data_IF_361726063339
#
_entry.id   IF_361726063339
#
_cell.length_a   1.000
_cell.length_b   1.000
_cell.length_c   1.000
_cell.angle_alpha   90.00
_cell.angle_beta   90.00
_cell.angle_gamma   90.00
#
_symmetry.space_group_name_H-M   'P 1'
#
loop_
_entity.id
_entity.type
_entity.pdbx_description
1 polymer ?
#
# COMPACT_ATOMS: atom_id res chain seq x y z
N UNK A 1 39.75 9.59 7.63
CA UNK A 1 39.04 8.33 7.87
C UNK A 1 37.45 9.00 8.61
N UNK A 2 36.47 9.17 7.62
CA UNK A 2 34.98 9.77 8.77
C UNK A 2 34.17 9.77 7.08
N UNK A 3 33.96 9.41 6.14
CA UNK A 3 32.88 9.62 4.54
C UNK A 3 32.11 8.47 5.49
N UNK A 4 32.68 7.01 5.51
CA UNK A 4 32.04 5.40 5.82
C UNK A 4 30.37 5.68 7.02
N UNK A 5 30.81 6.65 8.03
CA UNK A 5 30.01 6.68 9.22
C UNK A 5 28.72 7.43 8.76
N UNK A 6 29.22 8.56 8.11
CA UNK A 6 28.60 9.97 7.97
C UNK A 6 27.31 9.59 6.47
N UNK A 7 28.37 8.69 5.76
CA UNK A 7 26.95 8.26 4.23
C UNK A 7 26.25 7.26 4.74
N UNK A 8 26.45 6.48 5.98
CA UNK A 8 25.77 5.17 6.57
C UNK A 8 24.59 6.27 7.43
N UNK A 9 24.53 6.82 8.14
CA UNK A 9 23.48 8.04 8.95
C UNK A 9 22.83 8.60 7.87
N UNK A 10 23.35 9.13 6.75
CA UNK A 10 22.13 9.75 5.93
C UNK A 10 21.57 8.64 4.98
N UNK A 11 22.25 7.57 5.30
CA UNK A 11 21.10 6.66 3.81
C UNK A 11 19.96 5.92 5.02
N UNK A 12 20.53 5.78 6.00
CA UNK A 12 19.53 5.58 7.46
C UNK A 12 18.40 6.77 7.60
N UNK A 13 18.91 7.67 7.75
CA UNK A 13 17.49 8.67 7.64
C UNK A 13 16.81 9.09 6.61
N UNK A 14 17.51 8.66 5.19
CA UNK A 14 16.65 8.84 4.22
C UNK A 14 15.89 7.61 4.38
N UNK A 15 16.17 6.11 4.43
CA UNK A 15 15.16 5.38 4.21
C UNK A 15 13.95 4.89 5.67
N UNK A 16 14.14 5.58 7.12
CA UNK A 16 13.81 6.11 7.96
C UNK A 16 12.06 7.14 7.12
N UNK A 17 12.47 7.87 6.94
CA UNK A 17 11.90 9.04 6.25
C UNK A 17 11.02 8.08 5.35
N UNK A 18 11.32 7.67 4.34
CA UNK A 18 10.80 6.99 3.27
C UNK A 18 9.97 6.28 3.82
N UNK A 19 10.15 5.56 4.90
CA UNK A 19 9.77 4.37 5.70
C UNK A 19 8.26 5.46 5.97
N UNK A 20 8.36 6.53 6.88
CA UNK A 20 7.66 7.04 7.49
C UNK A 20 6.52 7.49 6.82
N UNK A 21 6.82 8.36 5.35
CA UNK A 21 5.90 9.22 4.54
C UNK A 21 5.36 7.64 3.95
N UNK A 22 5.41 6.35 3.65
CA UNK A 22 4.88 5.37 3.10
C UNK A 22 4.07 5.20 4.19
N UNK A 23 4.33 4.54 5.13
CA UNK A 23 3.09 4.81 6.67
C UNK A 23 2.05 5.67 6.43
N UNK A 24 2.36 6.40 6.66
CA UNK A 24 1.14 8.09 6.47
C UNK A 24 0.26 7.84 5.02
N UNK A 25 1.05 7.42 4.16
CA UNK A 25 0.09 7.11 3.16
C UNK A 25 -0.91 6.09 3.09
N UNK A 26 -0.40 5.07 3.40
CA UNK A 26 -1.16 3.78 3.88
C UNK A 26 -2.15 4.09 4.92
N UNK A 27 -1.79 4.81 5.71
CA UNK A 27 -2.72 4.93 6.98
C UNK A 27 -4.15 5.64 6.93
N UNK A 28 -3.57 6.83 5.81
CA UNK A 28 -4.64 7.65 5.09
C UNK A 28 -5.88 6.10 3.71
N UNK A 29 -4.99 6.15 3.05
CA UNK A 29 -5.73 4.50 2.22
C UNK A 29 -6.36 3.76 3.30
N UNK A 30 -5.93 2.95 4.50
CA UNK A 30 -6.88 2.46 5.78
C UNK A 30 -8.00 3.24 6.09
N UNK A 31 -7.91 4.79 6.64
CA UNK A 31 -9.47 5.74 6.89
C UNK A 31 -9.87 5.40 5.34
N UNK A 32 -9.74 5.38 4.33
CA UNK A 32 -10.54 5.87 2.93
C UNK A 32 -10.94 3.93 2.73
N UNK A 33 -10.57 3.28 2.69
CA UNK A 33 -11.11 1.54 2.50
C UNK A 33 -12.07 1.38 3.34
N UNK A 34 -12.24 2.06 4.39
CA UNK A 34 -12.47 1.83 6.00
C UNK A 34 -13.49 2.26 5.96
N UNK A 35 -13.80 3.28 5.14
CA UNK A 35 -15.37 4.31 5.07
C UNK A 35 -16.11 3.58 3.33
N UNK A 36 -15.25 2.97 2.81
CA UNK A 36 -16.19 1.98 2.00
C UNK A 36 -16.65 0.58 2.48
N UNK A 37 -16.55 0.54 3.37
CA UNK A 37 -16.88 -0.74 4.47
C UNK A 37 -15.77 -1.78 3.73
N UNK A 38 -14.59 -1.53 4.05
CA UNK A 38 -13.58 -2.92 3.53
C UNK A 38 -12.92 -3.07 4.96
N UNK A 39 -12.53 -4.42 5.27
CA UNK A 39 -11.83 -4.93 6.39
C UNK A 39 -10.09 -4.50 5.64
N UNK A 40 -9.40 -4.66 6.62
CA UNK A 40 -7.80 -4.23 5.96
C UNK A 40 -6.98 -4.94 7.42
N UNK A 41 -5.67 -4.86 7.01
CA UNK A 41 -4.43 -5.81 7.98
C UNK A 41 -3.57 -5.05 7.47
N UNK A 42 -2.45 -4.02 8.28
CA UNK A 42 -1.89 -3.25 8.21
C UNK A 42 -0.41 -3.65 8.60
N UNK A 43 0.18 -5.08 7.47
CA UNK A 43 1.14 -5.21 7.60
C UNK A 43 2.44 -4.46 7.80
N UNK A 44 2.18 -3.20 7.31
CA UNK A 44 3.51 -1.95 7.41
C UNK A 44 3.68 -1.48 8.87
N UNK A 45 2.64 -2.19 10.00
CA UNK A 45 2.67 -1.17 10.97
C UNK A 45 3.74 -2.59 12.29
N UNK A 46 3.82 -3.78 11.20
CA UNK A 46 4.94 -4.93 11.86
C UNK A 46 6.07 -4.51 12.31
N UNK A 47 6.83 -3.91 13.32
CA UNK A 47 7.90 -2.72 13.63
C UNK A 47 9.23 -4.19 13.54
N UNK A 48 8.95 -5.09 14.19
CA UNK A 48 9.32 -6.37 13.93
C UNK A 48 10.20 -6.65 13.23
N UNK A 49 9.76 -6.34 11.68
CA UNK A 49 10.18 -6.81 10.74
C UNK A 49 10.41 -5.42 9.86
N UNK A 50 11.73 -4.55 9.98
CA UNK A 50 12.40 -3.53 9.09
C UNK A 50 12.85 -4.02 7.37
N UNK A 51 12.43 -4.97 7.03
CA UNK A 51 12.93 -5.72 5.72
C UNK A 51 11.59 -5.86 5.03
N UNK A 52 10.23 -5.92 5.90
CA UNK A 52 8.58 -6.34 5.16
C UNK A 52 8.36 -5.63 4.05
N UNK A 53 7.55 -5.58 3.16
CA UNK A 53 6.96 -4.63 2.56
C UNK A 53 6.20 -4.02 3.33
N UNK A 54 5.92 -2.72 2.78
CA UNK A 54 5.11 -1.49 3.74
C UNK A 54 3.82 -2.03 2.57
N UNK A 55 3.22 -2.87 3.32
CA UNK A 55 1.75 -3.76 2.87
C UNK A 55 0.64 -3.26 3.28
N UNK A 56 -0.44 -3.14 2.88
CA UNK A 56 -1.99 -2.95 3.29
C UNK A 56 -2.74 -3.56 2.99
N UNK A 57 -3.16 -5.01 3.36
CA UNK A 57 -3.99 -5.82 2.60
C UNK A 57 -5.75 -5.50 3.14
N UNK A 58 -6.36 -5.65 1.99
CA UNK A 58 -7.45 -5.48 2.42
C UNK A 58 -8.74 -6.45 1.53
N UNK A 59 -9.29 -6.77 2.36
CA UNK A 59 -10.40 -7.64 2.23
C UNK A 59 -11.79 -7.31 1.71
N UNK A 60 -12.42 -7.92 0.87
CA UNK A 60 -14.01 -8.33 0.59
C UNK A 60 -14.51 -9.44 1.15
N UNK A 61 -15.24 -9.58 1.96
CA UNK A 61 -16.23 -10.76 2.54
C UNK A 61 -17.58 -10.89 1.63
N UNK A 62 -17.62 -11.97 0.75
CA UNK A 62 -18.89 -12.62 0.34
C UNK A 62 -19.42 -13.63 0.73
N UNK A 63 -20.52 -13.72 0.49
CA UNK A 63 -21.36 -14.92 0.56
C UNK A 63 -20.53 -16.09 0.48
N UNK A 64 -21.14 -17.15 1.07
CA UNK A 64 -20.73 -18.64 0.53
C UNK A 64 -19.13 -18.78 0.66
N UNK A 65 -18.36 -17.97 1.60
CA UNK A 65 -17.63 -18.53 2.31
C UNK A 65 -16.19 -18.17 0.70
N UNK A 66 -16.56 -17.03 0.13
CA UNK A 66 -16.17 -16.39 -1.36
C UNK A 66 -15.55 -15.08 -0.43
N UNK A 67 -13.94 -15.20 -0.55
CA UNK A 67 -13.15 -13.77 -0.20
C UNK A 67 -12.31 -13.42 -1.14
N UNK A 68 -12.17 -12.03 -1.16
CA UNK A 68 -10.88 -11.89 -2.29
C UNK A 68 -10.49 -10.85 -1.27
N UNK A 69 -8.96 -10.80 -1.53
CA UNK A 69 -7.99 -9.62 -1.15
C UNK A 69 -7.27 -9.02 -1.93
N UNK A 70 -7.18 -7.47 -1.42
CA UNK A 70 -5.96 -6.81 -2.35
C UNK A 70 -4.70 -6.18 -1.60
N UNK A 71 -3.16 -6.59 -2.06
CA UNK A 71 -2.19 -6.23 -1.23
C UNK A 71 -1.58 -4.64 -2.08
N UNK A 72 -1.82 -3.54 -0.96
CA UNK A 72 -1.38 -2.47 -1.71
C UNK A 72 -0.19 -2.10 -0.61
N UNK A 73 0.67 -1.48 -1.59
CA UNK A 73 1.92 -0.57 -1.47
C UNK A 73 1.81 0.58 -1.67
N UNK A 74 2.89 1.18 -1.19
CA UNK A 74 3.66 2.87 -1.70
C UNK A 74 4.61 2.53 -2.00
N UNK A 75 5.08 3.09 -3.35
CA UNK A 75 6.51 3.65 -3.56
C UNK A 75 6.82 4.84 -4.62
N UNK A 76 7.50 4.91 -4.22
CA UNK A 76 8.47 6.59 -4.81
C UNK A 76 8.47 6.41 -6.32
N UNK A 77 8.13 7.26 -6.80
CA UNK A 77 8.13 7.30 -8.21
C UNK A 77 9.33 8.31 -9.13
N UNK A 78 9.54 7.95 -10.46
CA UNK A 78 10.58 8.90 -10.58
C UNK A 78 10.62 10.40 -10.75
N UNK A 79 9.97 10.99 -10.54
CA UNK A 79 9.26 12.17 -10.02
C UNK A 79 9.58 12.89 -8.96
N UNK A 80 10.03 12.19 -8.58
CA UNK A 80 10.03 12.35 -6.29
C UNK A 80 8.59 12.26 -5.90
N UNK A 81 7.73 11.85 -6.57
CA UNK A 81 6.51 11.69 -6.01
C UNK A 81 5.84 10.30 -5.62
N UNK A 82 4.81 10.04 -4.59
CA UNK A 82 4.51 8.73 -4.79
C UNK A 82 3.52 8.19 -5.01
N UNK A 83 3.53 6.59 -5.25
CA UNK A 83 2.05 6.35 -5.76
C UNK A 83 1.38 4.98 -5.31
N UNK A 84 0.15 4.14 -4.86
CA UNK A 84 -0.05 3.17 -5.01
C UNK A 84 -0.11 2.47 -5.72
N UNK A 85 0.11 1.05 -5.17
CA UNK A 85 0.45 -0.21 -6.32
C UNK A 85 -0.31 -1.16 -5.72
N UNK A 86 -0.86 -2.25 -6.76
CA UNK A 86 -1.09 -3.55 -6.08
C UNK A 86 -0.10 -4.35 -6.18
N UNK A 87 0.36 -5.24 -5.56
CA UNK A 87 0.95 -6.61 -5.39
C UNK A 87 0.50 -7.42 -6.30
N UNK A 88 1.20 -7.50 -7.09
CA UNK A 88 1.07 -8.66 -8.11
C UNK A 88 2.00 -9.47 -8.08
N UNK A 89 1.85 -10.77 -7.32
CA UNK A 89 3.02 -11.98 -7.25
C UNK A 89 3.82 -12.36 -8.27
N UNK A 90 4.74 -11.02 -8.50
CA UNK A 90 5.74 -10.78 -9.30
C UNK A 90 5.77 -9.62 -10.15
N UNK A 91 5.26 -8.67 -9.93
CA UNK A 91 4.74 -7.05 -10.14
C UNK A 91 4.01 -6.12 -9.42
N UNK A 92 4.01 -5.40 -9.84
CA UNK A 92 3.38 -4.01 -9.17
C UNK A 92 2.44 -3.16 -10.54
N UNK A 93 0.81 -3.69 -9.79
CA UNK A 93 -0.18 -2.26 -10.88
C UNK A 93 -0.15 -1.38 -10.34
N UNK A 94 -0.16 0.00 -10.83
CA UNK A 94 -0.09 1.39 -10.55
C UNK A 94 -2.04 1.33 -10.05
N UNK A 95 -2.18 1.88 -9.33
CA UNK A 95 -3.77 2.62 -8.70
C UNK A 95 -3.76 3.73 -8.43
N UNK A 96 -3.12 4.39 -7.95
CA UNK A 96 -3.29 5.74 -8.15
C UNK A 96 -1.95 6.58 -7.34
N UNK A 97 -1.83 8.16 -8.05
CA UNK A 97 -0.51 9.35 -6.92
C UNK A 97 -0.99 9.29 -5.75
N UNK A 98 0.15 8.91 -4.59
CA UNK A 98 -0.51 9.57 -3.50
C UNK A 98 -0.96 11.69 -3.41
N UNK A 99 -1.64 11.44 -2.68
CA UNK A 99 -2.15 12.76 -3.36
C UNK A 99 -3.97 12.93 -3.35
N UNK A 100 -3.97 11.61 -4.11
CA UNK A 100 -5.17 11.52 -4.20
C UNK A 100 -6.07 10.05 -3.84
N UNK A 101 -5.86 10.07 -2.49
CA UNK A 101 -6.35 8.97 -1.92
C UNK A 101 -7.84 8.54 -1.91
N UNK A 102 -8.66 9.06 -2.57
CA UNK A 102 -9.97 8.94 -3.07
C UNK A 102 -9.91 8.29 -4.07
N UNK A 103 -9.28 8.39 -5.05
CA UNK A 103 -9.15 7.85 -6.55
C UNK A 103 -8.69 6.49 -6.60
N UNK A 104 -7.56 6.26 -5.15
CA UNK A 104 -7.08 5.15 -4.99
C UNK A 104 -8.41 4.39 -3.72
N UNK A 105 -8.90 4.63 -3.02
CA UNK A 105 -9.80 3.62 -2.81
C UNK A 105 -11.09 3.10 -3.89
N UNK A 106 -11.22 4.38 -4.56
CA UNK A 106 -11.83 3.84 -5.52
C UNK A 106 -11.84 2.70 -7.02
N UNK A 107 -10.37 3.00 -7.11
CA UNK A 107 -9.29 1.26 -7.96
C UNK A 107 -9.75 0.59 -6.73
N UNK A 108 -9.05 0.60 -5.83
CA UNK A 108 -9.09 -0.40 -4.80
C UNK A 108 -10.82 -1.68 -4.71
N UNK A 109 -11.95 -0.69 -4.74
CA UNK A 109 -13.09 -1.05 -5.14
C UNK A 109 -13.27 -1.92 -6.19
N UNK A 110 -12.97 -1.08 -7.30
CA UNK A 110 -13.27 -1.77 -8.48
C UNK A 110 -12.58 -3.07 -8.90
N UNK A 111 -11.18 -3.54 -7.59
CA UNK A 111 -10.62 -4.41 -8.26
C UNK A 111 -10.98 -5.16 -7.67
N UNK A 112 -11.72 -4.85 -6.17
CA UNK A 112 -12.43 -5.51 -5.15
C UNK A 112 -13.35 -6.74 -5.57
N UNK A 113 -14.49 -5.58 -6.37
CA UNK A 113 -15.69 -5.63 -7.04
C UNK A 113 -15.57 -7.14 -8.19
N UNK A 114 -14.77 -6.58 -9.08
CA UNK A 114 -14.32 -7.25 -10.36
C UNK A 114 -13.58 -8.83 -9.86
N UNK A 115 -13.09 -9.01 -9.08
CA UNK A 115 -12.65 -10.25 -8.30
C UNK A 115 -13.57 -11.11 -7.71
N UNK A 116 -14.76 -10.11 -6.81
CA UNK A 116 -15.77 -10.61 -6.58
C UNK A 116 -17.02 -10.89 -7.34
N UNK A 117 -16.91 -10.55 -8.13
CA UNK A 117 -18.09 -10.87 -9.06
C UNK A 117 -17.45 -10.17 -10.67
N UNK A 118 -16.51 -11.93 -11.02
CA UNK A 118 -15.93 -11.78 -12.11
C UNK A 118 -16.92 -11.98 -13.78
N UNK A 119 -18.16 -11.72 -13.49
CA UNK A 119 -19.07 -11.99 -14.50
C UNK A 119 -19.99 -11.32 -14.63
N UNK A 120 -19.94 -10.10 -14.10
CA UNK A 120 -20.58 -8.82 -14.12
C UNK A 120 -20.59 -7.70 -15.04
N UNK A 121 -19.53 -7.94 -15.16
CA UNK A 121 -18.79 -6.86 -16.64
C UNK A 121 -18.15 -7.48 -18.21
#
# INVERSE_FOLDING_TARGET
>A
MGGLRALRSCVLRRRTGRRAAATHHLDLLAVAVLAKGYRFVELYRAEELPARPLLLWVFAFGRGHRHVRLAVGVHATSGGTWGYFEDVGGGRRFLARCGDVEAAAVRVDAVLKHRMFPSTW
#
